data_IF_215609467345
#
_entry.id   IF_215609467345
#
_cell.length_a   1.000
_cell.length_b   1.000
_cell.length_c   1.000
_cell.angle_alpha   90.00
_cell.angle_beta   90.00
_cell.angle_gamma   90.00
#
_symmetry.space_group_name_H-M   'P 1'
#
loop_
_entity.id
_entity.type
_entity.pdbx_description
1 polymer ?
#
# COMPACT_ATOMS: atom_id res chain seq x y z
N UNK A 1 2.91 -29.50 -1.81
CA UNK A 1 2.30 -30.45 -3.04
C UNK A 1 2.91 -31.13 -3.52
N UNK A 2 3.71 -30.98 -4.19
CA UNK A 2 4.95 -31.58 -5.37
C UNK A 2 5.73 -33.04 -4.60
N UNK A 3 6.48 -32.48 -3.36
CA UNK A 3 7.20 -33.32 -2.71
C UNK A 3 6.10 -34.45 -1.41
N UNK A 4 5.11 -33.84 -1.67
CA UNK A 4 4.33 -34.83 -0.75
C UNK A 4 3.01 -35.91 -1.46
N UNK A 5 3.09 -35.52 -2.99
CA UNK A 5 1.92 -35.89 -3.53
C UNK A 5 0.61 -35.83 -3.19
N UNK A 6 0.34 -34.91 -2.55
CA UNK A 6 -0.61 -34.71 -1.65
C UNK A 6 -1.51 -33.01 -1.80
N UNK A 7 -2.90 -32.89 -1.88
CA UNK A 7 -3.45 -31.89 -1.85
C UNK A 7 -4.42 -32.05 -0.55
N UNK A 8 -3.71 -30.91 0.29
CA UNK A 8 -4.86 -31.39 1.59
C UNK A 8 -6.06 -29.87 1.57
N UNK A 9 -5.53 -28.86 0.98
CA UNK A 9 -6.45 -27.63 1.16
C UNK A 9 -7.23 -27.30 0.31
N UNK A 10 -8.64 -27.20 0.04
CA UNK A 10 -9.07 -27.04 -0.69
C UNK A 10 -9.51 -25.41 -1.35
N UNK A 11 -8.85 -24.84 -2.30
CA UNK A 11 -9.44 -23.62 -2.96
C UNK A 11 -10.65 -23.35 -2.49
N UNK A 12 -10.85 -22.27 -2.20
CA UNK A 12 -12.52 -21.47 -2.43
C UNK A 12 -12.50 -21.00 -3.76
N UNK A 13 -14.38 -21.30 -4.18
CA UNK A 13 -14.42 -20.92 -5.52
C UNK A 13 -16.04 -20.10 -5.37
N UNK A 14 -15.98 -19.00 -6.17
CA UNK A 14 -17.57 -18.13 -6.48
C UNK A 14 -17.68 -17.77 -7.90
N UNK A 15 -19.06 -18.11 -8.22
CA UNK A 15 -19.45 -17.89 -9.40
C UNK A 15 -19.06 -16.80 -9.87
N UNK A 16 -18.43 -16.42 -10.89
CA UNK A 16 -18.06 -15.26 -11.92
C UNK A 16 -19.56 -15.03 -12.11
N UNK A 17 -20.13 -14.28 -12.47
CA UNK A 17 -21.08 -13.03 -13.30
C UNK A 17 -20.85 -13.42 -14.64
N UNK A 18 -21.22 -14.61 -15.57
CA UNK A 18 -21.40 -14.72 -16.99
C UNK A 18 -22.54 -14.56 -17.80
N UNK A 19 -23.11 -14.24 -18.74
CA UNK A 19 -24.49 -14.27 -19.65
C UNK A 19 -24.63 -15.75 -20.38
N UNK A 20 -23.54 -16.41 -20.26
CA UNK A 20 -23.35 -17.67 -21.28
C UNK A 20 -23.45 -18.96 -20.26
N UNK A 21 -23.57 -19.94 -21.06
CA UNK A 21 -23.99 -21.58 -20.36
C UNK A 21 -22.96 -22.12 -19.79
N UNK A 22 -21.65 -21.43 -19.87
CA UNK A 22 -20.82 -22.18 -19.06
C UNK A 22 -20.34 -21.21 -17.96
N UNK A 23 -20.97 -22.33 -16.55
CA UNK A 23 -20.40 -21.39 -15.16
C UNK A 23 -19.22 -21.25 -15.31
N UNK A 24 -18.40 -19.89 -15.59
CA UNK A 24 -17.18 -19.33 -15.10
C UNK A 24 -16.72 -19.48 -13.55
N UNK A 25 -15.94 -19.76 -12.83
CA UNK A 25 -15.59 -19.64 -11.52
C UNK A 25 -14.56 -18.74 -11.06
N UNK A 26 -14.06 -18.24 -9.99
CA UNK A 26 -13.09 -17.41 -9.42
C UNK A 26 -12.77 -17.40 -8.32
N UNK A 27 -11.73 -17.61 -7.40
CA UNK A 27 -11.16 -18.32 -6.84
C UNK A 27 -10.56 -16.84 -5.82
N UNK A 28 -11.52 -16.10 -4.54
CA UNK A 28 -10.89 -15.40 -3.48
C UNK A 28 -9.79 -15.81 -2.86
N UNK A 29 -9.61 -17.12 -2.67
CA UNK A 29 -8.39 -17.64 -1.65
C UNK A 29 -7.77 -18.95 -2.51
N UNK A 30 -7.02 -19.24 -2.29
CA UNK A 30 -6.26 -20.26 -3.31
C UNK A 30 -5.81 -20.71 -4.60
N UNK A 31 -5.52 -18.74 -4.57
CA UNK A 31 -4.38 -18.60 -6.12
C UNK A 31 -3.06 -19.01 -6.18
N UNK A 32 -2.39 -19.08 -5.37
CA UNK A 32 -0.74 -19.98 -4.89
C UNK A 32 -0.81 -21.47 -5.45
N UNK A 33 -1.89 -21.95 -4.88
CA UNK A 33 -2.19 -23.53 -4.71
C UNK A 33 -2.91 -23.70 -5.91
N UNK A 34 -3.87 -23.26 -6.64
CA UNK A 34 -4.01 -23.18 -7.72
C UNK A 34 -3.28 -23.14 -8.97
N UNK A 35 -2.09 -22.01 -9.07
CA UNK A 35 -0.94 -22.01 -9.49
C UNK A 35 -0.30 -22.98 -9.81
N UNK A 36 0.38 -23.52 -8.44
CA UNK A 36 0.96 -24.81 -8.33
C UNK A 36 0.38 -26.06 -9.16
N UNK A 37 -0.86 -26.18 -8.73
CA UNK A 37 -1.69 -27.12 -9.35
C UNK A 37 -1.34 -26.99 -11.18
N UNK A 38 -1.70 -26.07 -11.41
CA UNK A 38 -1.46 -25.53 -13.01
C UNK A 38 0.32 -26.05 -13.22
N UNK A 39 1.15 -25.75 -12.75
CA UNK A 39 2.73 -26.06 -12.87
C UNK A 39 3.01 -27.15 -13.06
N UNK A 40 2.10 -27.90 -12.16
CA UNK A 40 2.30 -29.51 -12.02
C UNK A 40 1.58 -30.18 -12.83
N UNK A 41 0.92 -29.35 -13.96
CA UNK A 41 0.11 -30.16 -15.19
C UNK A 41 -1.79 -30.18 -14.58
N UNK A 42 -2.10 -30.55 -13.34
CA UNK A 42 -2.87 -31.10 -12.90
C UNK A 42 -4.35 -30.21 -13.99
N UNK A 43 -5.33 -31.38 -14.75
CA UNK A 43 -6.61 -31.02 -14.96
C UNK A 43 -7.48 -30.78 -14.05
N UNK A 44 -7.66 -30.54 -12.60
CA UNK A 44 -8.90 -30.63 -11.85
C UNK A 44 -8.22 -30.18 -10.43
N UNK A 45 -8.99 -29.35 -9.61
CA UNK A 45 -8.76 -29.07 -8.67
C UNK A 45 -9.74 -29.08 -7.55
N UNK A 46 -9.53 -29.48 -5.93
CA UNK A 46 -10.69 -29.30 -5.27
C UNK A 46 -10.72 -28.31 -4.96
N UNK A 47 -12.12 -27.74 -4.73
CA UNK A 47 -12.60 -26.42 -4.28
C UNK A 47 -13.85 -26.82 -3.71
N UNK A 48 -13.60 -25.36 -2.45
CA UNK A 48 -15.36 -25.47 -1.96
C UNK A 48 -16.25 -24.45 -2.66
N UNK A 49 -17.29 -24.59 -2.92
CA UNK A 49 -18.17 -23.56 -3.66
C UNK A 49 -18.76 -22.45 -2.66
N UNK A 50 -18.38 -21.47 -3.19
CA UNK A 50 -19.54 -20.26 -1.96
C UNK A 50 -20.64 -19.76 -2.91
N UNK A 51 -21.74 -20.02 -2.25
CA UNK A 51 -22.65 -19.66 -3.40
C UNK A 51 -23.02 -18.12 -3.69
N UNK A 52 -22.43 -17.17 -2.39
CA UNK A 52 -22.91 -16.13 -2.23
C UNK A 52 -21.48 -15.04 -3.14
N UNK A 53 -22.02 -14.41 -4.36
CA UNK A 53 -20.78 -13.84 -4.79
C UNK A 53 -20.29 -12.48 -3.78
N UNK A 54 -20.80 -12.35 -3.24
CA UNK A 54 -20.39 -10.93 -2.09
C UNK A 54 -19.63 -11.23 -0.88
N UNK A 55 -19.56 -12.77 -0.64
CA UNK A 55 -18.66 -13.54 0.42
C UNK A 55 -17.42 -13.38 -0.40
N UNK A 56 -17.12 -12.82 -1.69
CA UNK A 56 -15.57 -13.45 -2.39
C UNK A 56 -14.92 -12.20 -1.73
N UNK A 57 -15.47 -11.05 -1.49
CA UNK A 57 -14.77 -9.96 -1.53
C UNK A 57 -14.63 -9.55 0.50
N UNK A 58 -15.23 -10.41 1.25
CA UNK A 58 -15.44 -11.08 2.58
C UNK A 58 -14.05 -11.68 2.79
N UNK A 59 -14.10 -12.78 1.81
CA UNK A 59 -13.11 -13.82 2.08
C UNK A 59 -11.43 -13.37 1.26
N UNK A 60 -11.44 -12.37 0.44
CA UNK A 60 -10.27 -11.65 0.08
C UNK A 60 -9.57 -11.08 1.53
N UNK A 61 -10.53 -10.08 1.80
CA UNK A 61 -10.10 -9.44 3.27
C UNK A 61 -9.84 -10.06 4.17
N UNK A 62 -10.40 -11.57 4.66
CA UNK A 62 -9.53 -11.77 5.59
C UNK A 62 -8.56 -13.15 5.20
N UNK A 63 -8.07 -12.77 4.06
CA UNK A 63 -6.48 -13.34 3.75
C UNK A 63 -5.26 -13.17 4.68
N UNK A 64 -5.60 -13.12 5.74
CA UNK A 64 -4.56 -12.98 6.89
C UNK A 64 -3.18 -13.72 6.51
N UNK A 65 -3.39 -14.94 5.71
CA UNK A 65 -1.92 -15.97 6.01
C UNK A 65 -0.74 -15.21 5.82
N UNK A 66 -0.77 -14.16 4.86
CA UNK A 66 0.84 -13.31 4.75
C UNK A 66 0.43 -12.09 4.85
N UNK A 67 0.76 -11.38 5.99
CA UNK A 67 0.72 -9.70 5.80
C UNK A 67 1.02 -9.61 4.45
N UNK A 68 0.16 -8.62 3.74
CA UNK A 68 0.46 -8.40 2.56
C UNK A 68 1.47 -7.32 2.42
N UNK A 69 2.47 -7.55 1.74
CA UNK A 69 3.30 -6.02 1.50
C UNK A 69 2.65 -4.54 1.16
N UNK A 70 3.45 -4.07 2.25
CA UNK A 70 2.52 -2.46 1.68
C UNK A 70 1.84 -2.43 0.26
N UNK A 71 3.09 -2.55 -0.50
CA UNK A 71 2.75 -2.43 -2.55
C UNK A 71 1.67 -3.34 -2.41
N UNK A 72 1.26 -4.44 -2.18
CA UNK A 72 -0.08 -5.49 -2.97
C UNK A 72 -0.78 -4.66 -1.81
N UNK A 73 -1.09 -4.59 -0.93
CA UNK A 73 -2.03 -4.23 0.05
C UNK A 73 -2.49 -2.83 -0.76
N UNK A 74 -1.45 -1.35 -1.32
CA UNK A 74 -2.36 -0.61 -1.74
C UNK A 74 -2.98 -0.53 -2.85
N UNK A 75 -2.14 -1.68 -3.57
CA UNK A 75 -2.79 -1.68 -5.14
C UNK A 75 -3.96 -2.28 -5.41
N UNK A 76 -4.38 -3.63 -4.08
CA UNK A 76 -5.61 -3.92 -4.06
C UNK A 76 -6.56 -2.57 -3.87
N UNK A 77 -6.45 -2.22 -2.41
CA UNK A 77 -7.17 -1.43 -2.36
C UNK A 77 -7.46 -0.07 -3.52
N UNK A 78 -6.23 0.36 -4.05
CA UNK A 78 -6.69 1.36 -5.25
C UNK A 78 -7.66 0.62 -6.38
N UNK A 79 -8.19 -0.41 -6.63
CA UNK A 79 -8.41 -1.07 -7.67
C UNK A 79 -9.78 -1.28 -7.46
N UNK A 80 -10.20 -1.66 -5.92
CA UNK A 80 -11.40 -1.69 -5.34
C UNK A 80 -11.84 -0.30 -5.35
N UNK A 81 -11.03 0.38 -4.95
CA UNK A 81 -12.03 1.92 -5.20
C UNK A 81 -11.98 2.40 -6.53
N UNK A 82 -11.66 2.25 -6.97
CA UNK A 82 -11.88 2.51 -8.62
C UNK A 82 -12.80 1.93 -9.46
N UNK A 83 -13.21 0.45 -8.89
CA UNK A 83 -14.34 -0.04 -9.13
C UNK A 83 -15.77 0.51 -8.71
N UNK A 84 -15.19 0.87 -7.05
CA UNK A 84 -16.67 1.53 -6.36
C UNK A 84 -17.01 2.64 -6.51
N UNK A 85 -16.31 3.35 -7.19
CA UNK A 85 -16.29 4.52 -7.64
C UNK A 85 -16.95 4.47 -8.64
N UNK A 86 -17.17 3.56 -9.50
CA UNK A 86 -18.02 3.65 -11.15
C UNK A 86 -19.22 3.13 -10.50
N UNK A 87 -19.73 2.60 -9.67
CA UNK A 87 -20.99 1.93 -9.23
C UNK A 87 -22.00 2.61 -8.11
N UNK A 88 -21.56 3.57 -7.15
CA UNK A 88 -22.56 4.13 -6.66
C UNK A 88 -21.65 5.61 -6.22
N UNK A 89 -22.53 6.71 -5.66
CA UNK A 89 -22.45 8.02 -4.40
C UNK A 89 -21.92 7.67 -3.62
N UNK A 90 -21.00 6.54 -3.14
CA UNK A 90 -21.09 6.85 -1.70
C UNK A 90 -19.48 7.67 -1.46
N UNK A 91 -19.03 7.65 0.05
CA UNK A 91 -17.80 8.33 0.20
C UNK A 91 -16.87 7.11 0.97
N UNK A 92 -15.94 7.70 0.75
CA UNK A 92 -14.79 6.76 1.14
C UNK A 92 -14.80 5.78 2.72
N UNK A 93 -15.82 6.88 3.62
CA UNK A 93 -15.62 6.51 4.93
C UNK A 93 -17.16 5.23 4.89
N UNK A 94 -17.89 4.88 3.97
CA UNK A 94 -18.86 4.17 3.82
C UNK A 94 -17.89 2.57 3.56
N UNK A 95 -17.01 2.51 2.99
CA UNK A 95 -15.87 1.27 2.48
C UNK A 95 -14.88 1.32 3.71
N UNK A 96 -14.71 2.19 4.66
CA UNK A 96 -13.58 2.21 5.70
C UNK A 96 -13.00 0.94 5.98
N UNK A 97 -13.94 -0.36 6.26
CA UNK A 97 -12.85 -1.69 7.05
C UNK A 97 -12.25 -2.23 5.29
N UNK A 98 -12.93 -1.99 4.22
CA UNK A 98 -12.68 -2.80 3.28
C UNK A 98 -10.80 -1.85 2.48
N UNK A 99 -10.85 -0.30 2.44
CA UNK A 99 -9.89 0.46 2.82
C UNK A 99 -8.96 -0.06 3.60
N UNK A 100 -9.20 -0.34 4.98
CA UNK A 100 -8.21 0.06 5.87
C UNK A 100 -8.06 0.91 6.47
N UNK A 101 -7.09 1.70 5.68
CA UNK A 101 -6.62 2.76 5.69
C UNK A 101 -6.56 3.77 4.60
N UNK A 102 -6.29 5.06 4.99
CA UNK A 102 -6.61 5.95 4.01
C UNK A 102 -5.56 6.26 3.09
N UNK A 103 -4.34 6.00 3.11
CA UNK A 103 -2.93 5.99 2.99
C UNK A 103 -2.71 4.84 1.88
N UNK A 104 -3.38 4.26 1.69
CA UNK A 104 -3.49 2.70 0.88
C UNK A 104 -4.25 3.17 -0.52
N UNK A 105 -4.88 4.22 -0.29
CA UNK A 105 -5.23 4.80 -1.30
C UNK A 105 -4.41 5.79 -2.04
N UNK A 106 -3.70 6.70 -1.53
CA UNK A 106 -2.80 7.44 -1.81
C UNK A 106 -1.57 6.52 -2.32
N UNK A 107 -1.11 5.68 -1.79
CA UNK A 107 0.09 4.89 -2.14
C UNK A 107 -0.23 4.15 -3.10
N UNK A 108 -1.36 3.59 -3.71
CA UNK A 108 -1.96 2.64 -4.76
C UNK A 108 -1.34 3.54 -5.95
N UNK A 109 -2.15 4.70 -5.97
CA UNK A 109 -1.96 5.81 -6.76
C UNK A 109 -0.60 5.71 -7.41
N UNK A 110 0.29 6.18 -6.12
CA UNK A 110 1.92 6.58 -6.22
C UNK A 110 2.00 5.17 -6.83
N UNK A 111 2.15 3.62 -6.44
CA UNK A 111 2.47 2.47 -7.02
C UNK A 111 2.01 2.53 -8.28
N UNK A 112 1.15 2.22 -9.07
CA UNK A 112 0.30 2.40 -10.29
C UNK A 112 0.89 3.27 -11.01
N UNK A 113 1.33 4.69 -10.96
CA UNK A 113 2.13 5.65 -11.52
C UNK A 113 3.46 4.54 -11.81
N UNK A 114 4.38 4.72 -10.35
CA UNK A 114 5.68 4.59 -10.11
C UNK A 114 5.64 2.91 -9.36
N UNK A 115 5.75 1.68 -9.80
CA UNK A 115 6.02 0.15 -9.40
C UNK A 115 6.99 0.46 -8.21
N UNK A 116 7.85 0.73 -9.21
CA UNK A 116 9.17 0.64 -7.83
C UNK A 116 9.40 1.97 -6.68
N UNK A 117 8.19 2.71 -6.57
CA UNK A 117 8.15 3.43 -5.78
C UNK A 117 8.21 3.20 -4.23
N UNK A 118 9.00 3.95 -3.45
CA UNK A 118 9.19 3.33 -2.00
C UNK A 118 8.31 4.15 -1.07
N UNK A 119 7.18 3.54 -1.02
CA UNK A 119 6.49 3.67 -0.44
C UNK A 119 6.23 3.45 1.08
N UNK A 120 6.72 2.40 2.02
CA UNK A 120 7.34 2.27 3.15
C UNK A 120 8.06 3.53 3.63
N UNK A 121 8.87 4.22 3.14
CA UNK A 121 9.39 5.36 3.68
C UNK A 121 8.48 6.45 3.72
N UNK A 122 7.39 6.14 3.48
CA UNK A 122 6.12 7.49 3.33
C UNK A 122 5.08 7.28 4.85
N UNK A 123 4.68 5.95 4.36
CA UNK A 123 3.58 5.24 5.17
C UNK A 123 3.61 5.87 6.68
N UNK A 124 4.57 6.18 7.58
CA UNK A 124 5.05 6.58 8.87
C UNK A 124 4.02 7.96 9.03
N UNK A 125 4.49 8.74 8.06
CA UNK A 125 3.80 9.93 7.40
C UNK A 125 2.30 10.34 6.95
N UNK A 126 2.22 9.38 6.32
CA UNK A 126 0.93 9.23 5.55
C UNK A 126 -0.35 8.53 6.96
N UNK A 127 0.22 7.37 7.46
CA UNK A 127 -0.56 7.27 8.90
C UNK A 127 -0.97 8.50 9.38
N UNK A 128 -0.21 9.71 10.01
CA UNK A 128 -1.23 10.51 10.82
C UNK A 128 -1.79 11.78 9.93
N UNK A 129 -1.74 11.85 8.56
CA UNK A 129 -2.04 13.18 8.06
C UNK A 129 -3.04 12.45 6.48
N UNK A 130 -3.13 11.66 6.09
CA UNK A 130 -4.02 10.60 5.10
C UNK A 130 -5.32 10.80 5.90
N UNK A 131 -6.07 11.11 5.62
CA UNK A 131 -8.22 10.67 5.98
C UNK A 131 -8.83 10.28 4.77
N UNK A 132 -9.64 9.78 5.32
CA UNK A 132 -10.62 9.20 4.22
C UNK A 132 -11.65 10.84 4.13
N UNK A 133 -11.75 10.99 2.91
CA UNK A 133 -12.02 11.96 2.16
C UNK A 133 -13.83 11.75 2.13
N UNK A 134 -14.20 12.85 2.77
CA UNK A 134 -16.09 13.35 3.04
C UNK A 134 -17.00 13.42 1.26
N UNK A 135 -16.18 13.52 0.69
CA UNK A 135 -16.58 13.64 -0.98
C UNK A 135 -16.83 11.91 -1.57
N UNK A 136 -18.27 12.02 -2.44
CA UNK A 136 -18.11 10.86 -3.28
C UNK A 136 -17.27 10.53 -3.87
N UNK A 137 -16.93 9.38 -3.87
CA UNK A 137 -15.66 8.45 -4.80
C UNK A 137 -15.52 9.18 -6.02
N UNK A 138 -16.49 8.85 -6.48
CA UNK A 138 -16.33 9.26 -8.39
C UNK A 138 -15.79 11.01 -8.68
N UNK A 139 -15.83 11.91 -7.13
CA UNK A 139 -15.36 13.17 -7.32
C UNK A 139 -13.38 13.10 -6.44
N UNK A 140 -13.74 12.34 -5.51
CA UNK A 140 -12.43 11.91 -4.48
C UNK A 140 -11.03 11.90 -4.87
N UNK A 141 -11.37 10.29 -6.04
CA UNK A 141 -10.08 10.19 -6.83
C UNK A 141 -9.44 11.21 -7.44
N UNK A 142 -9.74 12.67 -7.91
CA UNK A 142 -9.29 13.57 -8.52
C UNK A 142 -8.23 14.30 -7.50
N UNK A 143 -8.76 14.46 -6.09
CA UNK A 143 -8.09 14.55 -4.91
C UNK A 143 -6.96 13.90 -4.71
N UNK A 144 -7.26 12.32 -4.85
CA UNK A 144 -6.46 11.35 -4.31
C UNK A 144 -5.18 11.59 -5.59
N UNK A 145 -5.57 11.65 -6.72
CA UNK A 145 -4.65 11.45 -7.81
C UNK A 145 -3.45 13.19 -7.19
N UNK A 146 -4.25 14.38 -7.36
CA UNK A 146 -3.57 14.79 -6.95
C UNK A 146 -2.30 14.91 -5.77
N UNK A 147 -3.14 14.44 -4.70
CA UNK A 147 -2.41 14.10 -2.94
C UNK A 147 -0.73 13.07 -3.96
N UNK A 148 -1.18 12.06 -4.30
CA UNK A 148 -0.43 10.78 -4.74
C UNK A 148 0.63 11.82 -6.23
N UNK A 149 0.39 12.67 -6.63
CA UNK A 149 1.38 13.43 -7.36
C UNK A 149 2.08 14.33 -6.64
N UNK A 150 1.69 14.89 -5.89
CA UNK A 150 2.74 15.96 -4.15
C UNK A 150 3.48 14.97 -4.17
N UNK A 151 3.19 13.79 -3.34
CA UNK A 151 4.52 12.59 -2.65
C UNK A 151 5.00 12.63 -3.65
N UNK A 152 4.75 11.73 -4.91
CA UNK A 152 5.88 11.86 -5.96
C UNK A 152 7.09 12.65 -6.47
N UNK A 153 6.53 13.49 -6.21
CA UNK A 153 7.39 15.39 -6.68
C UNK A 153 8.16 15.27 -5.68
N UNK A 154 7.53 15.25 -3.92
CA UNK A 154 8.51 15.18 -2.88
C UNK A 154 9.45 13.92 -3.61
N UNK A 155 9.19 13.05 -3.55
CA UNK A 155 9.83 11.73 -3.40
C UNK A 155 11.05 12.12 -4.71
N UNK A 156 10.59 12.19 -5.67
CA UNK A 156 11.74 13.00 -6.78
C UNK A 156 13.33 13.65 -6.15
N UNK A 157 12.84 14.66 -5.23
CA UNK A 157 13.62 15.36 -4.66
C UNK A 157 14.10 14.79 -3.57
N UNK A 158 13.99 13.99 -2.99
CA UNK A 158 14.08 12.90 -1.47
C UNK A 158 15.11 12.27 -2.36
N UNK A 159 15.26 11.45 -3.27
CA UNK A 159 15.87 10.76 -4.08
C UNK A 159 17.06 11.11 -4.72
N UNK A 160 16.82 12.40 -4.55
CA UNK A 160 18.03 13.68 -5.12
C UNK A 160 19.04 13.34 -4.05
N UNK A 161 18.65 13.85 -2.84
CA UNK A 161 19.62 14.14 -1.67
C UNK A 161 20.05 12.33 -1.16
N UNK A 162 19.10 11.38 -1.21
CA UNK A 162 19.80 9.75 -1.40
C UNK A 162 20.93 9.61 -2.23
N UNK A 163 20.97 10.38 -3.71
CA UNK A 163 22.37 9.96 -4.50
C UNK A 163 23.08 11.11 -4.25
N UNK A 164 22.98 11.97 -3.38
CA UNK A 164 23.80 12.95 -2.96
C UNK A 164 24.74 12.39 -1.87
N UNK A 165 24.10 11.59 -0.93
CA UNK A 165 24.40 11.38 0.57
C UNK A 165 25.40 9.74 -0.15
N UNK A 166 24.83 9.19 -1.36
CA UNK A 166 25.79 7.56 -1.37
C UNK A 166 27.16 8.03 -2.50
N UNK A 167 26.88 9.49 -3.10
CA UNK A 167 28.10 9.73 -3.93
C UNK A 167 29.20 10.24 -2.78
N UNK A 168 28.95 10.42 -1.44
CA UNK A 168 29.60 10.84 -0.32
C UNK A 168 29.63 9.55 0.53
N UNK A 169 29.40 8.67 0.32
CA UNK A 169 30.11 6.91 0.64
C UNK A 169 29.38 6.38 1.07
N UNK A 170 28.23 7.20 1.56
CA UNK A 170 27.04 6.24 2.46
C UNK A 170 25.93 5.46 2.06
N UNK A 171 26.53 4.27 1.89
CA UNK A 171 25.40 3.20 1.78
C UNK A 171 24.44 2.41 2.01
N UNK A 172 23.41 2.68 2.03
CA UNK A 172 22.71 1.71 3.11
C UNK A 172 21.08 1.82 2.26
N UNK A 173 20.70 0.60 2.82
CA UNK A 173 19.31 -0.13 2.41
C UNK A 173 17.92 1.19 2.79
N UNK A 174 18.03 1.56 3.86
CA UNK A 174 17.50 2.20 4.85
C UNK A 174 17.71 4.02 4.58
N UNK A 175 18.93 4.01 3.69
CA UNK A 175 19.22 5.84 3.21
C UNK A 175 17.69 6.67 2.66
N UNK A 176 16.94 6.23 2.04
CA UNK A 176 16.03 7.13 1.81
C UNK A 176 14.90 7.11 3.31
N UNK A 177 14.48 5.88 3.95
CA UNK A 177 13.95 6.44 4.97
C UNK A 177 14.56 6.84 6.23
N UNK A 178 15.67 6.86 6.04
CA UNK A 178 16.41 8.01 6.92
C UNK A 178 16.34 9.49 6.32
N UNK A 179 16.41 10.13 5.12
CA UNK A 179 16.08 11.33 4.72
C UNK A 179 15.09 11.78 4.84
N UNK A 180 13.94 10.76 4.82
CA UNK A 180 12.31 10.54 4.90
C UNK A 180 12.02 11.11 6.23
N UNK A 181 12.75 10.30 7.47
CA UNK A 181 12.61 10.75 9.00
C UNK A 181 13.18 11.98 9.33
N UNK A 182 14.14 12.57 8.42
CA UNK A 182 14.82 13.95 8.99
C UNK A 182 13.85 14.59 8.57
N UNK A 183 12.72 14.79 7.18
CA UNK A 183 12.31 15.76 6.86
C UNK A 183 10.65 16.08 7.24
N UNK A 184 10.48 14.93 8.22
CA UNK A 184 9.40 14.81 8.59
C UNK A 184 8.70 15.56 9.89
N UNK A 185 7.86 16.45 9.40
CA UNK A 185 7.34 17.42 10.40
C UNK A 185 7.02 17.50 11.82
N UNK A 186 6.43 16.17 11.54
CA UNK A 186 5.74 15.25 12.67
C UNK A 186 6.51 14.72 13.63
N UNK A 187 7.84 14.45 13.67
CA UNK A 187 8.94 13.72 14.34
C UNK A 187 9.24 15.08 15.15
N UNK A 188 9.23 15.92 14.83
CA UNK A 188 9.84 17.60 15.68
C UNK A 188 8.52 18.31 16.56
N UNK A 189 7.41 17.69 16.13
CA UNK A 189 6.44 18.15 17.08
C UNK A 189 5.83 18.22 18.45
N UNK A 190 5.30 18.99 19.27
CA UNK A 190 4.89 18.98 20.53
C UNK A 190 3.57 17.86 20.19
N UNK A 191 3.66 16.92 21.40
CA UNK A 191 2.67 15.83 21.33
C UNK A 191 1.49 16.93 21.67
N UNK A 192 1.06 18.48 22.37
CA UNK A 192 0.00 18.47 22.61
C UNK A 192 -0.19 19.34 21.22
N UNK A 193 0.36 19.80 20.18
CA UNK A 193 0.06 20.29 18.63
C UNK A 193 -1.13 19.90 17.90
N UNK A 194 -1.18 20.60 17.61
CA UNK A 194 -2.95 19.97 16.37
C UNK A 194 -2.21 19.28 15.47
N UNK A 195 -2.54 18.25 14.72
CA UNK A 195 -2.38 17.23 13.63
C UNK A 195 -2.62 18.03 12.62
N UNK A 196 -1.36 18.16 11.99
CA UNK A 196 -1.00 18.63 10.19
C UNK A 196 -2.04 17.72 9.04
N UNK A 197 -2.87 18.64 8.70
CA UNK A 197 -3.15 18.34 7.04
C UNK A 197 -2.18 17.42 6.06
N UNK A 198 -2.45 16.54 5.24
CA UNK A 198 -1.79 15.76 4.33
C UNK A 198 -1.19 17.37 3.64
N UNK A 199 -1.91 18.57 2.73
CA UNK A 199 -1.43 19.54 2.52
C UNK A 199 0.25 20.15 3.16
N UNK A 200 -0.19 20.82 4.29
CA UNK A 200 0.47 21.27 5.81
C UNK A 200 1.90 19.86 5.55
N UNK A 201 1.35 18.91 5.21
CA UNK A 201 2.41 18.12 6.08
C UNK A 201 3.73 17.93 5.22
N UNK A 202 3.37 17.51 3.50
CA UNK A 202 3.87 17.19 2.38
C UNK A 202 4.38 18.82 2.23
N UNK A 203 4.19 20.27 2.25
CA UNK A 203 4.83 21.41 2.12
C UNK A 203 6.16 21.90 2.62
N UNK A 204 5.47 20.97 4.31
CA UNK A 204 6.69 21.24 5.52
C UNK A 204 8.06 20.27 4.83
N UNK A 205 7.54 18.98 4.61
CA UNK A 205 8.83 18.13 3.95
C UNK A 205 9.20 18.46 2.53
N UNK A 206 8.13 18.86 1.76
CA UNK A 206 9.20 19.60 0.63
C UNK A 206 10.14 20.54 1.05
N UNK A 207 9.71 21.51 2.35
CA UNK A 207 10.60 23.24 2.64
C UNK A 207 11.54 22.40 2.88
N UNK A 208 11.51 21.58 4.11
CA UNK A 208 12.57 21.00 4.71
C UNK A 208 13.62 19.70 4.06
N UNK A 209 13.12 19.20 2.83
CA UNK A 209 13.70 18.27 1.85
C UNK A 209 14.47 19.61 0.94
N UNK A 210 14.64 20.59 0.71
CA UNK A 210 14.98 22.06 -0.22
C UNK A 210 16.07 22.35 0.71
N UNK A 211 16.41 22.71 2.65
CA UNK A 211 16.81 23.04 3.32
C UNK A 211 17.77 21.88 3.64
N UNK A 212 17.52 20.60 3.56
CA UNK A 212 18.60 19.22 3.32
C UNK A 212 20.09 19.54 3.21
N UNK A 213 20.67 19.28 3.94
CA UNK A 213 22.41 19.78 3.66
C UNK A 213 22.95 18.08 3.80
N UNK A 214 23.36 17.48 3.11
CA UNK A 214 24.09 16.15 2.69
C UNK A 214 25.81 16.29 3.33
N UNK A 215 26.06 17.26 3.57
CA UNK A 215 27.12 17.42 4.29
C UNK A 215 27.25 17.20 5.58
N UNK A 216 26.55 17.61 6.14
CA UNK A 216 26.53 17.56 7.26
C UNK A 216 26.08 16.13 8.25
N UNK A 217 25.49 15.47 7.22
CA UNK A 217 25.00 13.95 7.69
C UNK A 217 26.39 13.08 7.86
N UNK A 218 26.37 12.45 8.90
CA UNK A 218 27.53 11.20 9.17
C UNK A 218 27.08 9.83 9.29
N UNK A 219 27.91 8.91 9.01
CA UNK A 219 27.87 7.23 9.65
C UNK A 219 26.99 7.14 10.15
N UNK A 220 27.35 7.77 11.78
CA UNK A 220 26.73 7.60 13.03
C UNK A 220 25.29 8.24 12.90
N UNK A 221 25.33 9.01 12.38
CA UNK A 221 23.75 9.33 12.50
C UNK A 221 22.42 8.53 11.92
N UNK A 222 23.23 7.40 10.15
CA UNK A 222 22.69 6.66 10.29
C UNK A 222 22.24 5.09 11.03
N UNK A 223 23.49 4.74 11.92
CA UNK A 223 23.17 3.74 12.71
C UNK A 223 22.13 4.09 13.84
N UNK A 224 22.09 5.36 14.01
CA UNK A 224 20.99 5.63 15.52
C UNK A 224 19.70 5.35 15.15
N UNK A 225 19.21 6.01 13.28
CA UNK A 225 18.13 6.46 12.40
C UNK A 225 17.77 4.45 12.16
N UNK A 226 18.63 3.78 12.22
CA UNK A 226 17.77 2.10 12.25
C UNK A 226 16.90 1.59 13.66
N UNK A 227 15.59 2.69 13.81
CA UNK A 227 15.30 1.83 14.73
C UNK A 227 14.88 0.76 15.26
N UNK A 228 14.76 0.46 16.38
CA UNK A 228 14.57 -0.82 17.12
C UNK A 228 13.14 -1.38 16.37
N UNK A 229 13.83 -2.83 16.31
CA UNK A 229 12.18 -3.66 15.44
C UNK A 229 10.60 -3.00 16.52
N UNK A 230 9.84 -2.97 15.39
CA UNK A 230 8.38 -2.35 16.50
C UNK A 230 8.49 -3.71 17.21
N UNK A 231 8.14 -3.80 18.23
CA UNK A 231 7.53 -5.11 18.90
C UNK A 231 5.92 -5.34 18.06
N UNK A 232 5.47 -6.14 17.75
CA UNK A 232 4.40 -6.98 17.10
C UNK A 232 3.86 -6.70 18.32
N UNK A 233 2.30 -6.01 18.50
CA UNK A 233 1.71 -5.76 19.29
C UNK A 233 0.15 -5.52 18.31
#
# INVERSE_FOLDING_TARGET
IDKIGRFLDPIIAVRAPTSEQVAKYWTPNGNHRLSAMKALGAKSIVAIMVPEPSAAYQILAMNTEKAHNLREKSIEVIRMYKELAQLDDATEETYALEFEEPAFITLGLCYEERPRFSGGAYHPVLKRVDEFLKKQMNVAIDLRRERAKTLLALDDRIVEQVEALKAKGLTSPYLKSFVVARVNPIRFQPKDAAPLSFDEALDRMTTATAKFNPEKIKMDDLARSGGVADEAE
#
